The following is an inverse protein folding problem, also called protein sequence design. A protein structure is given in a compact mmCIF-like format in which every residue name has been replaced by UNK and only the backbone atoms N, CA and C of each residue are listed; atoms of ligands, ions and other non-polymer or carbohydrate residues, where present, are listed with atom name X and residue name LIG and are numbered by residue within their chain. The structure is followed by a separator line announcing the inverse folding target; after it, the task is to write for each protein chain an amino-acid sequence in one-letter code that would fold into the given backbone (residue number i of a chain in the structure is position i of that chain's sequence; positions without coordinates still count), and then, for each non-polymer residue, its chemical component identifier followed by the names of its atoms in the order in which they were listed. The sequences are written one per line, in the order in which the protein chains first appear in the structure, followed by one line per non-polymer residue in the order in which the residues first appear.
data_IF_886714463479
#
_entry.id   IF_886714463479
#
_cell.length_a   1.000
_cell.length_b   1.000
_cell.length_c   1.000
_cell.angle_alpha   90.00
_cell.angle_beta   90.00
_cell.angle_gamma   90.00
#
_symmetry.space_group_name_H-M   'P 1'
#
loop_
_entity.id
_entity.type
_entity.pdbx_description
1 polymer ?
#
# COMPACT_ATOMS: atom_id res chain seq x y z
N UNK A 1 -30.78 5.43 4.50
CA UNK A 1 -29.43 5.79 3.32
C UNK A 1 -29.47 4.27 2.41
N UNK A 2 -28.93 4.40 1.46
CA UNK A 2 -29.04 3.06 0.62
C UNK A 2 -27.88 1.90 1.73
N UNK A 3 -28.66 1.03 1.62
CA UNK A 3 -28.19 -0.39 2.92
C UNK A 3 -26.66 -1.00 2.29
N UNK A 4 -26.12 -0.47 0.79
CA UNK A 4 -24.87 -0.83 0.62
C UNK A 4 -23.62 0.57 0.91
N UNK A 5 -24.01 1.35 1.35
CA UNK A 5 -23.28 2.11 1.54
C UNK A 5 -23.00 2.49 3.21
N UNK A 6 -24.05 1.96 3.82
CA UNK A 6 -23.88 1.78 5.63
C UNK A 6 -23.01 0.45 5.51
N UNK A 7 -23.18 -0.79 4.95
CA UNK A 7 -22.77 -1.98 4.71
C UNK A 7 -21.12 -1.91 4.47
N UNK A 8 -21.02 -1.19 3.28
CA UNK A 8 -19.55 -0.13 2.99
C UNK A 8 -17.93 0.50 4.14
N UNK A 9 -19.20 1.66 4.84
CA UNK A 9 -18.81 2.38 5.99
C UNK A 9 -19.04 1.24 7.00
N UNK A 10 -19.35 0.74 7.42
CA UNK A 10 -19.44 -0.41 8.97
C UNK A 10 -18.24 -1.12 8.26
N UNK A 11 -18.13 -2.04 6.77
CA UNK A 11 -17.06 -2.51 7.26
C UNK A 11 -15.20 -1.62 6.87
N UNK A 12 -15.10 -0.11 6.78
CA UNK A 12 -14.15 0.47 7.06
C UNK A 12 -13.95 0.90 8.36
N UNK A 13 -15.07 0.75 9.29
CA UNK A 13 -14.45 0.89 10.34
C UNK A 13 -14.24 -0.22 11.13
N UNK A 14 -14.57 -1.59 10.91
CA UNK A 14 -14.76 -2.19 11.52
C UNK A 14 -12.63 -2.69 11.17
N UNK A 15 -12.66 -2.53 10.17
CA UNK A 15 -10.93 -2.51 9.67
C UNK A 15 -10.31 -1.94 10.33
N UNK A 16 -10.69 -0.28 10.56
CA UNK A 16 -9.77 0.64 11.03
C UNK A 16 -10.05 0.34 12.75
N UNK A 17 -10.49 -0.22 13.32
CA UNK A 17 -10.46 -1.26 14.76
C UNK A 17 -9.50 -2.54 15.29
N UNK A 18 -9.06 -2.22 13.56
CA UNK A 18 -7.98 -3.71 13.62
C UNK A 18 -6.76 -3.30 14.18
N UNK A 19 -5.66 -4.38 14.56
CA UNK A 19 -4.31 -4.18 14.54
C UNK A 19 -3.92 -4.27 13.20
N UNK A 20 -2.79 -4.12 12.55
CA UNK A 20 -1.87 -3.18 10.86
C UNK A 20 -2.04 -5.32 10.31
N UNK A 21 -1.37 -6.25 11.23
CA UNK A 21 -1.24 -7.35 10.83
C UNK A 21 -2.59 -8.07 10.50
N UNK A 22 -3.77 -7.66 11.53
CA UNK A 22 -5.19 -8.52 11.26
C UNK A 22 -5.77 -7.36 10.02
N UNK A 23 -5.72 -6.18 10.06
CA UNK A 23 -6.31 -5.71 9.10
C UNK A 23 -5.30 -5.68 7.29
N UNK A 24 -4.26 -6.15 7.24
CA UNK A 24 -3.39 -7.04 6.21
C UNK A 24 -4.32 -8.40 5.74
N UNK A 25 -4.07 -9.15 6.59
CA UNK A 25 -4.99 -10.51 6.60
C UNK A 25 -6.47 -10.31 6.03
N UNK A 26 -7.34 -9.25 6.45
CA UNK A 26 -8.66 -9.42 6.22
C UNK A 26 -9.10 -9.18 4.38
N UNK A 27 -7.82 -8.12 4.44
CA UNK A 27 -7.78 -7.52 3.18
C UNK A 27 -7.23 -8.70 1.60
N UNK A 28 -6.47 -8.97 2.29
CA UNK A 28 -5.65 -10.46 1.74
C UNK A 28 -6.36 -11.62 0.84
N UNK A 29 -7.41 -12.02 2.59
CA UNK A 29 -8.73 -12.69 2.04
C UNK A 29 -9.84 -12.14 1.01
N UNK A 30 -10.34 -10.56 0.93
CA UNK A 30 -11.22 -9.99 0.15
C UNK A 30 -10.63 -10.13 -1.06
N UNK A 31 -9.47 -9.48 -1.36
CA UNK A 31 -9.00 -9.48 -2.79
C UNK A 31 -7.92 -11.03 -3.55
N UNK A 32 -7.40 -11.60 -2.69
CA UNK A 32 -7.25 -12.66 -2.55
C UNK A 32 -5.12 -11.72 -2.53
N UNK A 33 -4.24 -13.09 -2.74
CA UNK A 33 -2.54 -12.94 -2.38
C UNK A 33 -2.57 -12.30 -3.78
N UNK A 34 -1.31 -11.13 -4.07
CA UNK A 34 -0.42 -10.79 -5.08
C UNK A 34 -0.16 -11.92 -5.79
N UNK A 35 0.44 -12.15 -6.53
CA UNK A 35 0.88 -13.29 -7.69
C UNK A 35 2.26 -12.81 -8.01
N UNK A 36 2.63 -11.43 -7.90
CA UNK A 36 3.87 -10.88 -8.76
C UNK A 36 4.51 -10.42 -7.48
N UNK A 37 6.15 -10.25 -7.82
CA UNK A 37 6.90 -9.30 -6.52
C UNK A 37 6.74 -7.53 -6.90
N UNK A 38 6.71 -6.64 -6.78
CA UNK A 38 7.02 -5.34 -6.86
C UNK A 38 7.69 -5.16 -7.38
N UNK A 39 9.03 -5.21 -7.23
CA UNK A 39 10.17 -5.11 -8.25
C UNK A 39 10.54 -6.67 -8.53
N UNK A 40 11.33 -6.63 -9.64
CA UNK A 40 11.43 -8.30 -10.09
C UNK A 40 13.05 -8.22 -9.24
N UNK A 41 12.90 -9.06 -8.73
CA UNK A 41 14.02 -9.51 -7.83
C UNK A 41 15.69 -9.55 -8.00
N UNK A 42 15.80 -9.71 -9.34
CA UNK A 42 17.14 -9.78 -10.14
C UNK A 42 17.88 -8.33 -10.69
N UNK A 43 16.31 -7.64 -11.13
CA UNK A 43 16.62 -6.41 -10.81
C UNK A 43 16.97 -5.47 -10.20
N UNK A 44 15.90 -5.92 -8.72
CA UNK A 44 16.20 -5.10 -7.79
C UNK A 44 17.60 -4.97 -6.70
N UNK A 45 18.32 -6.30 -6.92
CA UNK A 45 19.51 -6.73 -6.62
C UNK A 45 20.33 -6.31 -7.22
N UNK A 46 20.40 -6.06 -8.52
CA UNK A 46 21.19 -5.13 -9.58
C UNK A 46 21.50 -3.43 -9.15
N UNK A 47 19.81 -3.06 -9.24
CA UNK A 47 20.16 -2.06 -8.73
C UNK A 47 20.38 -1.53 -7.16
N UNK A 48 20.17 -2.38 -6.05
CA UNK A 48 20.90 -1.99 -4.63
C UNK A 48 22.37 -1.52 -5.30
N UNK A 49 22.88 -2.84 -5.55
CA UNK A 49 24.44 -3.03 -5.69
C UNK A 49 25.23 -2.39 -7.21
N UNK A 50 24.18 -1.59 -7.67
CA UNK A 50 24.74 -0.11 -8.47
C UNK A 50 24.99 -0.58 -9.67
N UNK A 51 24.57 -1.63 -10.17
CA UNK A 51 24.40 -2.39 -11.33
C UNK A 51 23.68 -1.63 -12.55
N UNK A 52 22.23 -1.57 -12.06
CA UNK A 52 21.25 -0.55 -12.53
C UNK A 52 20.55 0.74 -11.93
N UNK A 53 20.57 1.36 -12.88
CA UNK A 53 20.13 2.93 -12.68
C UNK A 53 18.44 2.81 -12.16
N UNK A 54 17.80 1.84 -12.20
CA UNK A 54 16.16 1.55 -11.85
C UNK A 54 16.20 -0.18 -11.38
N UNK A 55 14.89 -0.52 -10.54
CA UNK A 55 14.62 -1.67 -10.91
C UNK A 55 13.31 -1.77 -11.93
N UNK A 56 13.18 -3.24 -11.76
CA UNK A 56 11.96 -3.52 -13.18
C UNK A 56 10.68 -3.61 -12.09
N UNK A 57 9.23 -2.95 -12.51
CA UNK A 57 8.25 -3.55 -11.54
C UNK A 57 8.14 -4.27 -11.90
N UNK A 58 7.21 -5.32 -11.15
CA UNK A 58 6.36 -6.77 -11.54
C UNK A 58 4.91 -5.80 -12.00
N UNK A 59 4.62 -7.11 -12.45
CA UNK A 59 3.04 -6.29 -13.17
C UNK A 59 1.78 -6.78 -11.39
N UNK A 60 1.96 -5.79 -11.00
CA UNK A 60 1.54 -5.78 -9.76
C UNK A 60 -0.45 -4.85 -9.42
N UNK A 61 -0.31 -3.88 -10.92
CA UNK A 61 -1.26 -3.27 -11.07
C UNK A 61 -2.65 -3.89 -11.29
N UNK A 62 -3.70 -3.24 -10.16
CA UNK A 62 -5.22 -3.90 -10.36
C UNK A 62 -5.57 -2.73 -10.30
N UNK A 63 -5.47 -1.03 -11.10
CA UNK A 63 -5.74 -0.65 -11.10
C UNK A 63 -7.41 -0.22 -11.64
N UNK A 64 -7.86 -1.04 -12.47
CA UNK A 64 -8.72 -1.10 -13.62
C UNK A 64 -9.95 -1.51 -12.44
N UNK A 65 -9.77 -2.39 -11.73
CA UNK A 65 -10.56 -2.71 -10.34
C UNK A 65 -10.87 -1.69 -9.45
N UNK A 66 -10.25 -0.55 -9.46
CA UNK A 66 -10.12 0.71 -8.43
C UNK A 66 -8.99 -0.15 -7.21
N UNK A 67 -8.45 -0.67 -7.23
CA UNK A 67 -7.39 -1.53 -6.52
C UNK A 67 -5.79 -1.31 -6.42
N UNK A 68 -5.33 -0.66 -5.27
CA UNK A 68 -4.16 0.08 -4.97
C UNK A 68 -3.53 -1.61 -4.31
N UNK A 69 -1.72 -1.26 -4.75
CA UNK A 69 -0.67 -2.41 -3.95
C UNK A 69 -0.78 -1.66 -2.78
N UNK A 70 -0.41 -2.16 -1.75
CA UNK A 70 0.47 -1.55 -0.35
C UNK A 70 1.08 -2.57 0.35
N UNK A 71 2.20 -1.84 0.28
CA UNK A 71 3.68 -2.92 0.87
C UNK A 71 3.51 -3.43 2.28
N UNK A 72 3.24 -4.62 2.97
CA UNK A 72 3.09 -4.49 4.17
C UNK A 72 4.76 -4.27 4.98
N UNK A 73 5.12 -4.14 4.82
CA UNK A 73 6.67 -3.62 5.86
C UNK A 73 6.29 -1.79 5.63
N UNK A 74 5.39 -1.50 4.76
CA UNK A 74 5.93 0.08 5.08
C UNK A 74 5.02 0.41 6.63
N UNK A 75 4.85 -0.36 7.97
CA UNK A 75 5.40 -0.60 9.22
C UNK A 75 6.54 -0.39 9.77
N UNK A 76 7.42 -0.54 8.77
CA UNK A 76 9.01 -0.37 9.25
C UNK A 76 10.51 -0.29 8.22
N UNK A 77 9.47 0.22 7.29
CA UNK A 77 10.10 1.13 5.88
C UNK A 77 9.24 2.27 5.88
N UNK A 78 10.22 3.55 5.49
CA UNK A 78 9.40 4.70 4.88
C UNK A 78 9.67 4.70 3.13
N UNK A 79 8.24 4.96 2.97
CA UNK A 79 8.51 4.93 0.90
C UNK A 79 8.98 3.53 0.48
N UNK A 80 8.72 2.48 0.85
CA UNK A 80 9.35 1.17 0.21
C UNK A 80 9.32 1.04 -1.51
N UNK A 81 8.14 1.87 -1.78
CA UNK A 81 8.08 1.78 -3.14
C UNK A 81 8.92 2.83 -4.17
N UNK A 82 9.20 3.53 -3.41
CA UNK A 82 10.74 4.79 -4.19
C UNK A 82 11.79 3.98 -4.51
N UNK A 83 12.46 3.65 -5.18
CA UNK A 83 13.56 3.03 -5.50
C UNK A 83 14.68 3.44 -4.38
N UNK A 84 15.19 4.88 -5.17
CA UNK A 84 16.41 5.74 -4.32
C UNK A 84 16.52 5.60 -2.84
N UNK A 85 15.17 5.37 -2.25
CA UNK A 85 14.68 5.31 -1.06
C UNK A 85 14.95 4.13 -0.29
N UNK A 86 14.82 2.83 -0.65
CA UNK A 86 14.74 1.62 -0.41
C UNK A 86 16.33 1.12 -0.17
N UNK A 87 17.02 1.83 -1.60
CA UNK A 87 18.16 2.07 -1.55
C UNK A 87 19.02 2.28 -0.26
N UNK A 88 18.85 3.77 -0.17
CA UNK A 88 19.68 4.35 0.96
C UNK A 88 19.43 3.20 2.16
N UNK A 89 18.26 3.06 2.20
CA UNK A 89 17.73 2.49 3.84
C UNK A 89 17.92 0.82 3.28
N UNK A 90 18.61 0.33 1.97
CA UNK A 90 19.04 -1.08 2.61
C UNK A 90 18.07 -2.01 2.66
N UNK A 91 16.87 -1.71 2.20
CA UNK A 91 15.94 -2.75 2.21
C UNK A 91 15.76 -4.03 1.64
N UNK A 92 15.51 -5.17 1.96
CA UNK A 92 15.94 -6.30 1.59
C UNK A 92 14.92 -6.51 0.83
N UNK A 93 15.04 -7.48 -0.46
CA UNK A 93 14.00 -7.92 -1.33
C UNK A 93 12.87 -8.78 -1.03
N UNK A 94 12.99 -9.48 0.12
CA UNK A 94 11.80 -10.03 1.00
C UNK A 94 10.63 -8.95 1.22
N UNK A 95 11.27 -7.74 1.57
CA UNK A 95 9.75 -6.86 1.93
C UNK A 95 9.47 -5.96 0.60
N UNK A 96 9.65 -6.82 -0.67
CA UNK A 96 9.17 -6.21 -2.09
C UNK A 96 8.65 -7.64 -2.51
N UNK A 97 8.35 -8.55 -1.52
CA UNK A 97 8.02 -9.91 -2.20
C UNK A 97 6.57 -9.72 -2.67
N UNK A 98 5.83 -10.78 -3.37
CA UNK A 98 4.45 -10.86 -3.24
C UNK A 98 3.85 -11.02 -1.89
N UNK A 99 4.49 -12.18 -0.78
CA UNK A 99 3.87 -12.11 0.26
C UNK A 99 4.07 -10.96 1.06
N UNK A 100 4.63 -9.57 0.81
CA UNK A 100 4.73 -8.69 1.41
C UNK A 100 4.06 -7.18 0.79
N UNK A 101 2.91 -7.96 0.26
CA UNK A 101 2.03 -6.74 -1.01
C UNK A 101 0.17 -7.22 -0.39
N UNK A 102 -0.29 -5.94 -0.59
CA UNK A 102 -1.75 -6.59 -0.55
C UNK A 102 -2.07 -5.74 -1.37
N UNK A 103 -3.77 -5.95 -1.46
CA UNK A 103 -4.64 -5.44 -2.51
C UNK A 103 -5.10 -4.34 -1.63
N UNK A 104 -5.94 -3.14 -1.77
CA UNK A 104 -7.08 -2.06 -0.83
C UNK A 104 -8.03 -1.60 -1.90
N UNK A 105 -8.81 -0.87 -2.00
CA UNK A 105 -9.32 0.15 -2.83
C UNK A 105 -8.59 1.40 -1.90
N UNK A 106 -8.98 3.13 -2.03
CA UNK A 106 -8.50 4.24 -1.69
C UNK A 106 -8.37 4.08 -0.22
N UNK A 107 -10.00 3.91 0.03
CA UNK A 107 -9.96 4.31 1.34
C UNK A 107 -9.35 2.89 2.30
N UNK A 108 -10.09 2.07 1.89
CA UNK A 108 -8.27 0.76 2.91
C UNK A 108 -7.06 1.32 3.19
N UNK A 109 -6.94 1.68 1.72
CA UNK A 109 -5.31 2.33 1.92
C UNK A 109 -4.90 3.00 3.20
N UNK A 110 -6.19 4.08 3.10
CA UNK A 110 -5.92 5.41 3.56
C UNK A 110 -5.61 4.68 5.17
N UNK A 111 -6.67 3.99 5.39
CA UNK A 111 -7.13 3.34 6.64
C UNK A 111 -5.59 2.30 7.25
N UNK A 112 -5.12 1.46 6.54
CA UNK A 112 -3.93 1.09 6.67
C UNK A 112 -3.22 2.18 6.89
N UNK A 113 -2.74 2.78 6.56
CA UNK A 113 -1.51 4.23 6.68
C UNK A 113 -2.09 4.81 8.12
N UNK A 114 -3.48 5.14 8.44
CA UNK A 114 -3.93 5.27 9.69
C UNK A 114 -3.67 4.30 11.17
N UNK A 115 -3.76 3.04 10.49
CA UNK A 115 -3.14 1.99 11.96
C UNK A 115 -1.55 2.09 12.00
N UNK A 116 -0.87 2.17 10.77
CA UNK A 116 0.37 2.03 10.95
C UNK A 116 0.85 3.41 11.67
N UNK A 117 0.37 4.53 10.98
CA UNK A 117 0.49 5.85 11.99
C UNK A 117 -0.12 5.65 13.41
N UNK A 118 -1.26 5.14 13.55
CA UNK A 118 -1.06 4.73 15.14
C UNK A 118 -0.03 4.00 15.90
N UNK A 119 -0.09 3.05 15.23
CA UNK A 119 0.96 1.98 16.67
C UNK A 119 1.95 2.52 16.28
N UNK A 120 2.30 3.15 15.27
CA UNK A 120 4.37 3.58 15.73
C UNK A 120 4.23 4.90 15.82
N UNK A 121 3.58 5.76 16.47
CA UNK A 121 3.33 7.27 17.12
C UNK A 121 3.94 8.17 15.76
N UNK A 122 3.37 7.36 14.81
CA UNK A 122 3.61 8.49 13.48
C UNK A 122 5.05 8.27 13.09
N UNK A 123 5.73 7.31 13.39
CA UNK A 123 6.88 7.36 12.60
C UNK A 123 7.18 6.78 11.65
N UNK A 124 5.76 5.81 11.10
CA UNK A 124 5.77 5.21 9.99
C UNK A 124 4.25 5.80 9.29
N UNK A 125 3.52 5.45 7.97
CA UNK A 125 2.29 5.62 7.76
C UNK A 125 1.98 7.06 7.20
N UNK A 126 3.07 8.22 7.13
CA UNK A 126 2.91 9.77 6.81
C UNK A 126 3.65 9.53 5.57
N UNK A 127 4.36 8.77 4.93
CA UNK A 127 5.90 9.20 4.02
C UNK A 127 5.54 8.36 2.92
N UNK A 128 5.78 9.02 2.03
CA UNK A 128 5.82 8.87 0.37
C UNK A 128 4.84 9.09 -0.32
N UNK A 129 4.24 8.33 -1.27
CA UNK A 129 3.16 9.23 -2.18
C UNK A 129 1.90 8.82 -1.88
N UNK A 130 1.63 9.01 -0.29
CA UNK A 130 0.57 8.74 0.56
C UNK A 130 0.20 10.62 0.67
N UNK A 131 0.57 11.31 0.68
CA UNK A 131 0.65 12.91 0.55
C UNK A 131 0.01 13.14 -0.57
N UNK A 132 -0.16 11.93 -1.44
CA UNK A 132 -1.04 12.28 -2.72
C UNK A 132 -2.08 11.54 -2.57
N UNK A 133 -2.15 10.48 -2.23
CA UNK A 133 -3.49 9.69 -0.94
C UNK A 133 -4.53 10.42 -0.52
N UNK A 134 -3.99 11.07 0.63
CA UNK A 134 -4.81 12.24 1.24
C UNK A 134 -5.34 13.33 0.29
N UNK A 135 -4.15 13.91 -0.71
CA UNK A 135 -5.08 14.62 -1.70
C UNK A 135 -5.85 13.97 -2.49
N UNK A 136 -5.88 12.70 -3.09
CA UNK A 136 -6.89 11.90 -4.22
C UNK A 136 -8.54 11.58 -3.28
N UNK A 137 -8.12 11.35 -2.19
CA UNK A 137 -9.25 11.41 -0.60
C UNK A 137 -10.06 13.27 -0.76
N UNK A 138 -9.14 14.10 -0.57
CA UNK A 138 -10.19 15.28 -0.64
C UNK A 138 -10.61 15.73 -1.87
N UNK A 139 -9.68 15.07 -3.30
CA UNK A 139 -10.03 16.07 -4.56
C UNK A 139 -11.78 14.65 -4.98
N UNK A 140 -11.87 13.49 -4.28
CA UNK A 140 -12.83 12.48 -4.63
C UNK A 140 -13.95 13.49 -3.43
N UNK A 141 -13.57 13.63 -2.16
CA UNK A 141 -14.71 14.22 -1.45
C UNK A 141 -14.68 15.32 -2.10
N UNK A 142 -14.80 16.67 -2.68
CA UNK A 142 -14.93 17.31 -3.31
C UNK A 142 -15.02 17.13 -4.78
N UNK A 143 -15.55 16.08 -4.85
CA UNK A 143 -16.02 15.68 -6.36
C UNK A 143 -15.21 16.60 -7.74
N UNK A 144 -13.81 17.08 -7.56
CA UNK A 144 -13.05 17.14 -8.32
C UNK A 144 -12.50 16.55 -8.97
N UNK A 145 -12.31 15.01 -8.99
CA UNK A 145 -11.65 13.38 -9.56
C UNK A 145 -12.28 12.59 -8.99
N UNK A 146 -12.95 11.43 -10.11
CA UNK A 146 -12.89 10.46 -9.32
C UNK A 146 -11.53 9.47 -9.62
N UNK A 147 -11.91 8.56 -8.69
CA UNK A 147 -10.45 7.87 -8.86
C UNK A 147 -11.15 6.56 -9.95
N UNK A 148 -9.71 6.48 -11.23
CA UNK A 148 -10.46 5.59 -12.19
C UNK A 148 -9.22 4.67 -11.54
#
# INVERSE_FOLDING_TARGET
MNDNYTLKLNRYLDLFELEYDKAVEVLQKKYGEATEDYFNEVSYNNFISGKNKSPNKGQTSRTDEGLFCHHVDENIYKSISEPNLAKIQRIPFSSQSKSKLVYCDLFEHAILHAIISKETDGNFGKQGPEAHLFRKLKQWYLNLKYPR
#
